data_IF_092445016061
#
_entry.id   IF_092445016061
#
_cell.length_a   1.000
_cell.length_b   1.000
_cell.length_c   1.000
_cell.angle_alpha   90.00
_cell.angle_beta   90.00
_cell.angle_gamma   90.00
#
_symmetry.space_group_name_H-M   'P 1'
#
loop_
_entity.id
_entity.type
_entity.pdbx_description
1 polymer ?
#
# COMPACT_ATOMS: atom_id res chain seq x y z
N UNK A 1 -18.92 -0.47 17.12
CA UNK A 1 -17.65 -1.02 16.76
C UNK A 1 -18.33 -2.52 16.73
N UNK A 2 -17.81 -3.05 15.36
CA UNK A 2 -18.10 -4.57 14.79
C UNK A 2 -17.39 -4.92 16.15
N UNK A 3 -18.14 -6.19 16.64
CA UNK A 3 -17.97 -6.98 17.78
C UNK A 3 -17.16 -8.27 17.40
N UNK A 4 -17.11 -8.30 15.98
CA UNK A 4 -16.22 -9.54 15.57
C UNK A 4 -14.33 -8.93 15.54
N UNK A 5 -14.39 -7.62 15.21
CA UNK A 5 -13.14 -7.15 15.01
C UNK A 5 -11.85 -7.65 15.93
N UNK A 6 -11.25 -7.91 15.29
CA UNK A 6 -9.69 -8.15 16.31
C UNK A 6 -8.59 -7.09 15.97
N UNK A 7 -8.34 -5.83 17.72
CA UNK A 7 -7.53 -5.07 16.92
C UNK A 7 -6.31 -5.84 17.92
N UNK A 8 -4.84 -5.27 17.00
CA UNK A 8 -3.71 -5.64 17.11
C UNK A 8 -2.80 -4.48 16.97
N UNK A 9 -2.37 -4.34 18.23
CA UNK A 9 -0.76 -3.60 17.95
C UNK A 9 -0.03 -4.21 17.40
N UNK A 10 0.33 -3.28 15.86
CA UNK A 10 1.98 -4.27 15.22
C UNK A 10 2.17 -2.97 14.97
N UNK A 11 3.34 -3.45 15.14
CA UNK A 11 4.89 -2.08 14.04
C UNK A 11 5.24 -3.14 12.92
N UNK A 12 4.68 -2.79 11.74
CA UNK A 12 5.05 -3.50 10.52
C UNK A 12 6.32 -3.41 9.68
N UNK A 13 7.22 -3.00 10.51
CA UNK A 13 8.89 -2.66 10.33
C UNK A 13 9.44 -3.76 11.15
N UNK A 14 8.94 -4.75 12.41
CA UNK A 14 9.14 -5.59 13.31
C UNK A 14 8.61 -6.99 12.97
N UNK A 15 9.50 -7.73 12.08
CA UNK A 15 9.21 -9.20 12.06
C UNK A 15 8.27 -9.80 13.21
N UNK A 16 9.03 -9.30 14.54
CA UNK A 16 8.54 -10.14 15.85
C UNK A 16 6.92 -10.02 15.96
N UNK A 17 6.34 -8.65 15.57
CA UNK A 17 5.60 -7.98 15.99
C UNK A 17 4.27 -8.69 14.59
N UNK A 18 4.70 -8.59 13.37
CA UNK A 18 4.11 -9.48 12.33
C UNK A 18 4.04 -10.49 12.72
N UNK A 19 4.67 -11.51 13.17
CA UNK A 19 4.77 -13.08 13.45
C UNK A 19 3.58 -12.87 14.92
N UNK A 20 3.71 -11.99 15.51
CA UNK A 20 2.54 -12.54 17.20
C UNK A 20 1.48 -12.39 16.23
N UNK A 21 0.90 -10.79 15.49
CA UNK A 21 -0.19 -10.09 15.01
C UNK A 21 -0.94 -11.60 14.15
N UNK A 22 0.08 -12.31 13.33
CA UNK A 22 -0.25 -13.08 12.41
C UNK A 22 -0.75 -14.46 13.19
N UNK A 23 -0.53 -14.95 14.08
CA UNK A 23 -0.74 -16.14 15.10
C UNK A 23 -1.60 -15.65 15.83
N UNK A 24 -1.93 -14.01 16.11
CA UNK A 24 -3.40 -13.94 16.86
C UNK A 24 -4.61 -13.94 15.96
N UNK A 25 -4.73 -14.03 14.63
CA UNK A 25 -5.49 -13.80 13.47
C UNK A 25 -5.69 -15.31 13.32
N UNK A 26 -4.20 -16.25 13.12
CA UNK A 26 -4.68 -17.53 12.56
C UNK A 26 -5.11 -18.28 13.94
N UNK A 27 -5.07 -18.34 15.70
CA UNK A 27 -5.80 -18.61 16.43
C UNK A 27 -7.16 -18.23 16.83
N UNK A 28 -7.60 -17.01 16.17
CA UNK A 28 -9.15 -16.69 16.42
C UNK A 28 -9.98 -17.19 15.27
N UNK A 29 -9.07 -16.69 14.02
CA UNK A 29 -9.94 -16.97 12.59
C UNK A 29 -9.96 -18.12 12.03
N UNK A 30 -8.52 -18.82 11.98
CA UNK A 30 -8.33 -19.69 11.30
C UNK A 30 -7.88 -19.60 9.66
N UNK A 31 -8.34 -18.66 9.32
CA UNK A 31 -7.84 -18.36 7.49
C UNK A 31 -8.04 -16.65 7.37
N UNK A 32 -7.43 -16.20 6.32
CA UNK A 32 -7.23 -15.17 6.42
C UNK A 32 -7.94 -14.90 4.46
N UNK A 33 -9.05 -14.11 4.23
CA UNK A 33 -9.35 -13.97 2.80
C UNK A 33 -8.97 -12.86 1.95
N UNK A 34 -9.16 -12.00 2.96
CA UNK A 34 -7.96 -10.26 2.29
C UNK A 34 -7.38 -9.67 3.35
N UNK A 35 -5.98 -9.54 2.50
CA UNK A 35 -5.17 -8.51 3.33
C UNK A 35 -5.20 -7.41 2.20
N UNK A 36 -5.09 -6.17 2.79
CA UNK A 36 -5.25 -4.96 2.63
C UNK A 36 -3.62 -4.29 3.52
N UNK A 37 -2.27 -4.50 2.62
CA UNK A 37 -1.44 -3.71 2.90
C UNK A 37 -1.29 -2.49 2.70
N UNK A 38 -1.94 -2.01 4.09
CA UNK A 38 -1.93 -0.43 3.73
C UNK A 38 -1.23 0.01 4.57
N UNK A 39 -0.49 0.00 5.68
CA UNK A 39 0.62 0.71 6.65
C UNK A 39 1.85 1.40 5.49
N UNK A 40 1.61 2.43 5.81
CA UNK A 40 3.24 3.58 5.50
C UNK A 40 3.26 4.81 5.57
N UNK A 41 4.28 5.27 5.25
CA UNK A 41 5.14 6.63 6.07
C UNK A 41 5.26 7.65 4.63
N UNK A 42 5.22 8.80 4.78
CA UNK A 42 5.88 9.55 4.14
C UNK A 42 6.73 10.45 5.06
N UNK A 43 7.87 11.23 4.24
CA UNK A 43 8.63 11.83 4.97
C UNK A 43 8.47 13.84 3.89
N UNK A 44 9.21 14.78 4.67
CA UNK A 44 9.49 15.74 3.97
C UNK A 44 10.13 16.06 2.74
N UNK A 45 9.66 16.23 2.17
CA UNK A 45 10.66 16.75 0.55
C UNK A 45 12.12 16.97 1.08
N UNK A 46 13.10 16.33 0.06
CA UNK A 46 14.28 16.88 0.14
C UNK A 46 14.94 15.93 -0.91
N UNK A 47 15.72 16.30 -1.45
CA UNK A 47 16.83 16.24 -2.34
C UNK A 47 18.17 15.01 -1.84
N UNK A 48 18.03 14.22 -2.96
CA UNK A 48 19.16 13.08 -2.72
C UNK A 48 20.25 13.25 -1.53
N UNK A 49 21.08 13.89 -1.66
CA UNK A 49 22.19 14.30 -0.58
C UNK A 49 21.49 14.89 0.59
N UNK A 50 21.02 15.76 0.46
CA UNK A 50 20.21 15.96 1.78
C UNK A 50 19.08 15.11 2.90
N UNK A 51 18.96 13.88 2.05
CA UNK A 51 17.80 12.78 2.65
C UNK A 51 19.25 12.21 3.89
N UNK A 52 18.77 12.05 4.81
CA UNK A 52 19.10 11.39 5.89
C UNK A 52 18.81 9.86 5.96
N UNK A 53 20.37 9.19 5.56
CA UNK A 53 20.20 7.77 5.20
C UNK A 53 19.57 6.77 6.65
N UNK A 54 19.24 7.04 7.45
CA UNK A 54 18.03 6.87 8.59
C UNK A 54 16.59 7.06 7.99
N UNK A 55 15.87 8.47 7.36
CA UNK A 55 15.11 8.16 7.08
C UNK A 55 14.57 7.43 5.72
N UNK A 56 15.80 7.11 4.68
CA UNK A 56 15.91 6.08 4.13
C UNK A 56 15.43 4.89 4.58
N UNK A 57 16.17 4.16 5.35
CA UNK A 57 16.19 2.81 6.04
C UNK A 57 14.80 2.41 6.58
N UNK A 58 13.70 3.87 6.72
CA UNK A 58 12.49 3.70 7.74
C UNK A 58 11.80 3.67 6.94
N UNK A 59 11.94 4.64 5.78
CA UNK A 59 11.16 4.60 4.93
C UNK A 59 10.82 2.93 3.87
N UNK A 60 12.06 2.53 3.96
CA UNK A 60 12.07 1.05 2.85
C UNK A 60 11.66 -0.07 4.36
N UNK A 61 12.02 -0.12 5.41
CA UNK A 61 11.69 -0.62 6.55
C UNK A 61 10.02 -0.54 6.61
N UNK A 62 9.11 0.40 6.46
CA UNK A 62 7.99 0.34 6.55
C UNK A 62 6.82 0.47 5.63
N UNK A 63 7.35 0.90 4.46
CA UNK A 63 6.85 0.73 3.20
C UNK A 63 6.98 -0.47 2.63
N UNK A 64 8.05 -0.89 2.28
CA UNK A 64 8.02 -2.24 1.37
C UNK A 64 8.48 -3.25 2.19
N UNK A 65 8.93 -3.59 3.04
CA UNK A 65 9.73 -4.31 4.19
C UNK A 65 8.92 -4.88 4.98
N UNK A 66 7.51 -4.27 5.53
CA UNK A 66 6.49 -4.28 6.18
C UNK A 66 5.39 -5.00 5.68
N UNK A 67 5.19 -4.32 4.24
CA UNK A 67 4.14 -4.87 3.14
C UNK A 67 4.74 -6.65 2.66
N UNK A 68 5.97 -6.41 2.46
CA UNK A 68 6.58 -8.41 2.05
C UNK A 68 6.33 -9.04 3.27
N UNK A 69 6.63 -8.44 4.25
CA UNK A 69 6.62 -9.55 5.45
C UNK A 69 5.13 -9.35 5.67
N UNK A 70 4.28 -8.71 5.30
CA UNK A 70 2.85 -9.35 6.07
C UNK A 70 1.89 -9.88 4.66
N UNK A 71 2.57 -9.97 3.64
CA UNK A 71 2.41 -10.50 2.57
C UNK A 71 2.47 -12.13 2.98
N UNK A 72 3.83 -12.46 2.91
CA UNK A 72 4.33 -13.33 2.98
C UNK A 72 4.04 -14.35 4.27
N UNK A 73 3.03 -13.39 5.77
CA UNK A 73 2.43 -13.93 6.07
C UNK A 73 1.02 -14.29 5.75
N UNK A 74 0.48 -13.77 5.13
CA UNK A 74 -1.08 -13.65 4.19
C UNK A 74 -0.76 -14.89 3.90
N UNK A 75 0.32 -14.81 2.70
CA UNK A 75 0.45 -15.59 1.60
C UNK A 75 0.26 -17.77 2.16
N UNK A 76 1.37 -17.48 3.32
CA UNK A 76 0.98 -19.06 4.04
C UNK A 76 0.03 -19.35 4.38
N UNK A 77 -0.53 -18.59 5.25
CA UNK A 77 -1.77 -18.89 5.42
C UNK A 77 -2.99 -19.29 4.39
N UNK A 78 -2.97 -18.27 3.14
CA UNK A 78 -3.92 -18.59 2.45
C UNK A 78 -3.50 -19.85 1.21
N UNK A 79 -2.56 -20.07 1.56
CA UNK A 79 -1.80 -21.46 0.78
C UNK A 79 -2.22 -22.31 1.70
N UNK A 80 -1.91 -22.89 2.79
CA UNK A 80 -2.53 -24.02 3.77
C UNK A 80 -4.10 -23.99 4.31
N UNK A 81 -4.38 -22.87 4.09
CA UNK A 81 -6.09 -22.84 4.69
C UNK A 81 -7.21 -23.77 3.57
N UNK A 82 -8.24 -24.14 4.16
CA UNK A 82 -9.41 -24.90 3.32
C UNK A 82 -10.89 -24.10 3.61
N UNK A 83 -11.29 -23.78 2.13
CA UNK A 83 -10.76 -23.85 1.04
C UNK A 83 -9.39 -22.97 0.72
N UNK A 84 -8.63 -23.47 -0.16
CA UNK A 84 -7.62 -22.68 -0.26
C UNK A 84 -7.92 -21.46 -1.27
N UNK A 85 -6.66 -20.32 -1.05
CA UNK A 85 -6.80 -19.31 -2.20
C UNK A 85 -7.12 -17.78 -1.02
N UNK A 86 -7.63 -16.77 -1.67
CA UNK A 86 -6.80 -15.66 -0.48
C UNK A 86 -6.92 -14.19 -1.23
N UNK A 87 -6.86 -13.56 -1.32
CA UNK A 87 -6.57 -11.79 -2.08
C UNK A 87 -5.49 -10.55 -1.26
N UNK A 88 -4.68 -10.27 -2.11
CA UNK A 88 -3.65 -9.54 -1.06
C UNK A 88 -3.83 -8.21 -1.96
N UNK A 89 -4.27 -7.07 -1.48
CA UNK A 89 -4.48 -5.70 -2.29
C UNK A 89 -3.04 -4.58 -1.43
N UNK A 90 -2.15 -4.27 -2.48
CA UNK A 90 -0.87 -3.57 -1.94
C UNK A 90 -1.62 -1.93 -2.20
N UNK A 91 -1.11 -1.10 -1.11
CA UNK A 91 -1.56 0.26 -1.46
C UNK A 91 0.03 0.97 -1.88
N UNK A 92 -0.08 1.07 -3.39
CA UNK A 92 0.77 1.70 -4.34
C UNK A 92 0.88 3.20 -3.94
N UNK A 93 0.80 3.78 -5.16
CA UNK A 93 0.94 5.40 -5.10
C UNK A 93 0.99 5.78 -6.69
N UNK A 94 0.55 7.09 -6.98
CA UNK A 94 1.11 7.14 -8.61
C UNK A 94 2.27 8.01 -8.49
N UNK A 95 2.99 7.77 -7.34
CA UNK A 95 4.42 7.88 -7.16
C UNK A 95 4.94 6.60 -7.39
N UNK A 96 4.18 5.67 -7.99
CA UNK A 96 4.89 4.42 -8.25
C UNK A 96 4.81 4.53 -10.09
N UNK A 97 4.77 5.61 -10.93
CA UNK A 97 4.39 6.05 -12.18
C UNK A 97 5.31 7.11 -12.12
N UNK A 98 4.71 8.31 -11.31
CA UNK A 98 5.72 9.52 -11.56
C UNK A 98 5.74 10.11 -10.19
N UNK A 99 7.02 10.28 -10.06
CA UNK A 99 7.60 11.16 -9.23
C UNK A 99 7.53 12.42 -8.73
N UNK A 100 7.79 12.87 -7.65
CA UNK A 100 7.69 14.47 -7.32
C UNK A 100 9.11 14.63 -6.97
N UNK A 101 9.56 15.93 -7.54
CA UNK A 101 10.66 16.85 -6.72
C UNK A 101 10.73 16.26 -5.13
N UNK A 102 12.20 16.03 -4.73
CA UNK A 102 12.36 15.27 -3.27
C UNK A 102 11.49 13.98 -2.97
N UNK A 103 11.30 13.33 -3.82
CA UNK A 103 10.31 12.09 -3.30
C UNK A 103 11.19 10.87 -2.94
N UNK A 104 12.63 11.00 -3.57
CA UNK A 104 13.04 9.75 -3.93
C UNK A 104 13.12 8.57 -2.87
N UNK A 105 12.90 8.82 -1.65
CA UNK A 105 12.49 7.44 -0.59
C UNK A 105 11.36 7.05 -0.74
N UNK A 106 10.14 7.59 -0.74
CA UNK A 106 8.81 7.33 -1.02
C UNK A 106 8.50 6.83 -2.42
N UNK A 107 9.56 7.25 -3.65
CA UNK A 107 9.14 7.08 -5.31
C UNK A 107 9.42 5.38 -4.80
N UNK A 108 11.03 5.24 -4.66
CA UNK A 108 11.53 3.84 -4.87
C UNK A 108 10.49 2.99 -4.21
N UNK A 109 10.11 3.26 -2.50
CA UNK A 109 9.01 2.50 -2.18
C UNK A 109 8.38 1.86 -2.67
N UNK A 110 7.64 3.07 -3.40
CA UNK A 110 6.15 2.59 -4.33
C UNK A 110 6.71 2.07 -5.74
N UNK A 111 7.83 2.04 -5.77
CA UNK A 111 7.98 1.41 -7.29
C UNK A 111 8.17 -0.38 -7.00
N UNK A 112 9.30 -0.39 -5.46
CA UNK A 112 9.32 -1.52 -5.07
C UNK A 112 7.88 -2.53 -4.68
N UNK A 113 6.59 -1.96 -4.34
CA UNK A 113 5.72 -2.14 -4.17
C UNK A 113 4.94 -2.45 -5.66
N UNK A 114 5.29 -1.95 -6.83
CA UNK A 114 4.72 -2.80 -7.86
C UNK A 114 5.65 -3.73 -8.31
N UNK A 115 6.53 -4.15 -7.94
CA UNK A 115 7.43 -5.51 -8.09
C UNK A 115 7.10 -6.82 -7.14
N UNK A 116 6.69 -5.95 -6.24
CA UNK A 116 6.49 -7.57 -4.71
C UNK A 116 5.14 -7.76 -5.67
N UNK A 117 3.63 -6.73 -6.05
CA UNK A 117 2.92 -7.17 -6.56
C UNK A 117 2.66 -7.78 -7.41
N UNK A 118 3.74 -7.70 -8.75
CA UNK A 118 3.56 -8.35 -9.76
C UNK A 118 4.21 -9.79 -9.30
N UNK A 119 5.33 -9.95 -8.53
CA UNK A 119 5.88 -11.27 -7.83
C UNK A 119 4.61 -12.12 -7.36
N UNK A 120 4.35 -11.56 -6.75
CA UNK A 120 2.80 -12.68 -5.53
C UNK A 120 1.88 -12.79 -6.00
N UNK A 121 1.28 -11.98 -7.80
CA UNK A 121 0.68 -11.98 -8.26
C UNK A 121 0.91 -13.35 -9.61
N UNK A 122 1.98 -13.69 -9.91
CA UNK A 122 2.56 -14.84 -10.73
C UNK A 122 2.50 -16.47 -9.82
N UNK A 123 3.50 -16.05 -8.07
CA UNK A 123 3.61 -16.81 -7.03
C UNK A 123 2.30 -17.27 -7.00
N UNK A 124 1.17 -16.69 -6.92
CA UNK A 124 0.14 -16.81 -6.48
C UNK A 124 -0.98 -18.06 -6.99
N UNK A 125 -0.86 -17.98 -8.05
CA UNK A 125 -1.77 -18.59 -9.65
C UNK A 125 -1.89 -20.17 -9.08
N UNK A 126 -0.75 -21.06 -8.62
CA UNK A 126 -0.64 -21.94 -7.89
C UNK A 126 -1.62 -22.29 -6.90
N UNK A 127 -2.04 -21.93 -6.09
CA UNK A 127 -2.59 -21.50 -5.10
C UNK A 127 -4.05 -20.77 -4.76
N UNK A 128 -4.61 -20.19 -5.97
CA UNK A 128 -5.97 -19.56 -5.98
C UNK A 128 -5.45 -17.97 -5.00
N UNK A 129 -4.60 -18.07 -5.08
CA UNK A 129 -3.95 -16.06 -4.32
C UNK A 129 -3.98 -15.10 -5.66
N UNK A 130 -5.19 -14.08 -5.47
CA UNK A 130 -4.91 -12.64 -6.07
C UNK A 130 -3.91 -11.92 -5.57
N UNK A 131 -2.97 -11.30 -6.15
CA UNK A 131 -2.37 -10.01 -5.73
C UNK A 131 -2.40 -8.91 -6.72
N UNK A 132 -2.93 -7.90 -6.24
CA UNK A 132 -3.30 -6.95 -7.10
C UNK A 132 -2.66 -5.31 -6.50
N UNK A 133 -2.83 -4.31 -7.19
CA UNK A 133 -2.11 -2.92 -6.45
C UNK A 133 -3.26 -2.01 -6.60
N UNK A 134 -3.87 -0.90 -5.56
CA UNK A 134 -3.99 0.30 -5.81
C UNK A 134 -3.57 1.65 -5.74
N UNK A 135 -3.15 2.19 -6.87
CA UNK A 135 -2.10 3.58 -6.91
C UNK A 135 -3.28 4.72 -6.49
N UNK A 136 -2.88 5.42 -5.32
CA UNK A 136 -3.60 6.52 -5.11
C UNK A 136 -3.01 7.63 -5.02
N UNK A 137 -4.03 8.86 -5.47
CA UNK A 137 -3.44 10.34 -5.80
C UNK A 137 -4.16 11.38 -5.08
N UNK A 138 -3.75 11.41 -4.14
CA UNK A 138 -4.14 12.87 -3.21
C UNK A 138 -5.66 12.80 -3.13
N UNK A 139 -5.67 11.38 -2.16
CA UNK A 139 -6.87 11.39 -1.00
C UNK A 139 -6.68 12.31 0.25
N UNK A 140 -7.50 12.42 0.69
CA UNK A 140 -7.34 13.53 2.21
C UNK A 140 -7.16 13.00 3.72
N UNK A 141 -6.22 12.66 4.13
CA UNK A 141 -5.85 11.88 4.96
C UNK A 141 -5.23 12.68 5.99
N UNK A 142 -4.64 12.52 7.11
CA UNK A 142 -3.07 13.15 7.69
C UNK A 142 -2.12 12.69 7.19
N UNK A 143 -2.04 12.12 6.53
CA UNK A 143 -0.56 12.09 6.23
C UNK A 143 -0.47 13.00 4.74
N UNK A 144 -1.49 13.40 4.05
CA UNK A 144 -1.94 14.20 3.00
C UNK A 144 -2.40 15.44 3.48
N UNK A 145 -2.39 15.89 4.65
CA UNK A 145 -3.01 17.13 4.86
C UNK A 145 -1.94 18.36 4.44
N UNK A 146 -0.15 17.89 5.01
CA UNK A 146 0.41 18.64 4.65
C UNK A 146 0.23 19.21 3.52
N UNK A 147 -0.12 18.47 2.20
CA UNK A 147 -0.16 18.63 0.89
C UNK A 147 -1.16 19.68 0.40
N UNK A 148 -2.07 19.98 1.59
CA UNK A 148 -3.18 20.89 1.10
C UNK A 148 -2.62 22.35 1.47
N UNK A 149 -1.00 22.66 2.15
CA UNK A 149 -0.26 24.15 2.20
C UNK A 149 0.40 23.95 0.67
N UNK A 150 0.56 23.28 -0.23
CA UNK A 150 1.21 23.15 -1.33
C UNK A 150 2.09 22.07 -1.49
N UNK A 151 2.07 21.01 -2.91
CA UNK A 151 3.68 20.75 -2.81
C UNK A 151 4.34 21.19 -4.17
N UNK A 152 5.96 20.49 -4.14
CA UNK A 152 6.84 20.85 -5.37
C UNK A 152 6.18 20.09 -6.58
N UNK A 153 6.03 21.08 -7.58
CA UNK A 153 5.79 20.63 -8.74
C UNK A 153 7.22 20.46 -9.62
N UNK A 154 7.09 20.17 -10.55
CA UNK A 154 8.33 20.05 -11.64
C UNK A 154 9.32 21.01 -11.84
N UNK A 155 8.53 22.29 -12.47
CA UNK A 155 9.41 23.42 -12.21
C UNK A 155 9.62 24.09 -10.93
N UNK A 156 9.70 23.09 -9.60
CA UNK A 156 9.98 23.67 -8.49
C UNK A 156 8.83 24.87 -7.90
N UNK A 157 7.81 24.75 -8.33
CA UNK A 157 6.75 25.56 -7.89
C UNK A 157 6.21 25.04 -7.05
N UNK A 158 5.74 25.50 -5.97
CA UNK A 158 4.87 25.40 -4.26
C UNK A 158 3.14 25.41 -4.82
N UNK A 159 2.31 23.97 -5.13
CA UNK A 159 1.08 24.82 -5.70
C UNK A 159 0.32 23.64 -4.91
N UNK A 160 -1.06 24.11 -4.73
CA UNK A 160 -1.88 22.98 -3.67
C UNK A 160 -2.51 22.80 -4.93
N UNK A 161 -2.81 21.56 -4.99
CA UNK A 161 -3.53 20.03 -5.59
C UNK A 161 -4.69 19.53 -4.98
N UNK A 162 -5.49 19.70 -6.59
CA UNK A 162 -6.69 19.03 -5.76
C UNK A 162 -6.79 17.43 -4.97
N UNK A 163 -7.82 17.36 -3.85
CA UNK A 163 -7.77 16.00 -3.42
C UNK A 163 -9.35 15.35 -3.57
N UNK A 164 -9.43 14.12 -3.08
CA UNK A 164 -10.47 13.50 -3.08
C UNK A 164 -10.60 12.84 -1.60
N UNK A 165 -11.86 12.61 -0.87
CA UNK A 165 -12.46 12.20 0.15
C UNK A 165 -12.25 10.46 -0.15
N UNK A 166 -11.31 10.52 0.95
CA UNK A 166 -10.92 9.01 1.21
C UNK A 166 -12.32 7.62 1.69
N UNK A 167 -13.47 7.99 1.42
CA UNK A 167 -14.38 6.89 1.07
C UNK A 167 -14.19 7.11 0.06
N UNK A 168 -13.45 7.17 -1.45
CA UNK A 168 -13.84 6.99 -2.44
C UNK A 168 -12.73 5.88 -2.49
N UNK A 169 -11.53 6.28 -2.08
CA UNK A 169 -10.26 4.75 -2.52
C UNK A 169 -11.11 3.62 -1.48
N UNK A 170 -11.92 3.59 -0.21
CA UNK A 170 -12.58 2.90 0.62
C UNK A 170 -13.10 1.55 -0.11
N UNK A 171 -14.21 2.24 -0.58
CA UNK A 171 -15.08 1.36 -1.97
C UNK A 171 -14.21 1.05 -3.13
N UNK A 172 -13.15 1.45 -3.45
CA UNK A 172 -12.70 1.18 -4.61
C UNK A 172 -11.95 -0.37 -3.70
N UNK A 173 -10.96 -0.53 -2.80
CA UNK A 173 -11.00 -0.94 -2.30
C UNK A 173 -11.45 -2.46 -1.87
N UNK A 174 -12.96 -2.10 -1.19
CA UNK A 174 -13.88 -2.87 -1.07
C UNK A 174 -14.29 -3.38 -2.43
N UNK A 175 -14.38 -3.05 -3.91
CA UNK A 175 -14.55 -3.51 -4.92
C UNK A 175 -13.55 -4.42 -5.29
N UNK A 176 -12.21 -4.38 -5.11
CA UNK A 176 -11.61 -4.94 -5.02
C UNK A 176 -11.25 -6.41 -4.53
N UNK A 177 -11.65 -6.44 -3.37
CA UNK A 177 -11.57 -7.21 -2.26
C UNK A 177 -12.93 -8.33 -2.59
N UNK A 178 -14.05 -7.90 -3.07
CA UNK A 178 -15.03 -8.75 -3.17
C UNK A 178 -15.06 -9.19 -4.78
N UNK A 179 -14.18 -9.76 -5.74
CA UNK A 179 -13.80 -9.85 -6.79
C UNK A 179 -14.17 -11.66 -6.06
N UNK A 180 -14.94 -11.88 -7.19
CA UNK A 180 -14.29 -13.67 -7.11
C UNK A 180 -12.63 -13.65 -6.97
N UNK A 181 -12.30 -14.86 -6.80
CA UNK A 181 -11.08 -15.11 -6.91
C UNK A 181 -10.43 -15.83 -8.30
N UNK A 182 -11.44 -15.93 -9.17
CA UNK A 182 -11.07 -15.85 -10.92
C UNK A 182 -10.62 -14.83 -11.47
N UNK A 183 -11.00 -13.50 -10.76
CA UNK A 183 -10.90 -12.20 -11.42
C UNK A 183 -10.15 -11.64 -10.69
N UNK A 184 -9.33 -10.75 -11.27
CA UNK A 184 -8.08 -9.96 -10.34
C UNK A 184 -8.15 -8.43 -11.26
N UNK A 185 -7.88 -7.34 -10.46
CA UNK A 185 -7.34 -6.21 -10.44
C UNK A 185 -6.53 -6.17 -10.81
N UNK A 186 -5.15 -6.24 -11.70
CA UNK A 186 -4.05 -6.34 -10.68
C UNK A 186 -3.57 -4.84 -11.03
N UNK A 187 -3.72 -4.10 -11.71
CA UNK A 187 -3.75 -2.50 -10.97
C UNK A 187 -4.73 -1.37 -11.58
N UNK A 188 -4.80 -0.73 -10.13
CA UNK A 188 -6.16 0.36 -10.56
C UNK A 188 -5.23 1.87 -10.29
N UNK A 189 -5.76 2.61 -10.45
CA UNK A 189 -5.37 4.24 -10.13
C UNK A 189 -6.91 4.55 -9.80
N UNK A 190 -6.53 5.34 -8.68
CA UNK A 190 -7.54 6.11 -8.36
C UNK A 190 -6.98 7.55 -7.35
N UNK A 191 -7.73 8.95 -7.74
CA UNK A 191 -7.50 10.08 -8.17
C UNK A 191 -8.03 10.91 -8.01
N UNK A 192 -7.67 12.15 -7.70
CA UNK A 192 -8.47 13.07 -7.60
C UNK A 192 -8.89 13.86 -9.32
N UNK A 193 -10.05 14.01 -9.65
CA UNK A 193 -10.15 14.16 -10.99
C UNK A 193 -9.40 15.29 -11.67
N UNK A 194 -9.37 16.41 -10.57
CA UNK A 194 -8.46 17.87 -11.37
C UNK A 194 -7.33 17.81 -10.86
N UNK A 195 -6.57 16.86 -10.10
CA UNK A 195 -4.77 16.68 -9.38
C UNK A 195 -4.12 16.55 -11.30
N UNK A 196 -3.02 17.06 -10.85
CA UNK A 196 -1.98 16.58 -12.19
C UNK A 196 -1.35 15.61 -11.78
N UNK A 197 -1.75 14.99 -12.67
CA UNK A 197 -1.14 13.15 -13.34
C UNK A 197 -0.89 13.20 -14.53
N UNK A 198 -1.97 13.23 -15.45
CA UNK A 198 -1.63 13.29 -16.98
C UNK A 198 -1.71 14.57 -17.60
N UNK A 199 -0.71 14.57 -18.29
CA UNK A 199 -0.27 15.57 -18.81
C UNK A 199 1.17 16.42 -18.10
N UNK A 200 1.27 16.15 -16.45
CA UNK A 200 2.68 16.56 -15.65
C UNK A 200 3.59 16.24 -16.88
N UNK A 201 4.31 17.60 -17.49
CA UNK A 201 5.87 17.23 -18.38
C UNK A 201 6.28 18.39 -17.41
#
# INVERSE_FOLDING_TARGET
KNPHALILQCDVSSLTDILKAFRSIEAEWGRIDVLFNNAGKAISPSTIDELDPAHWQEMINVNLTGSFLCAREAFRIMRAQRPQGGRIINNGSISAQVPRPGSVAYTSTKHGITGLTRSLSLDGRPFNIACGQIDIGNALTELTEPMAKGVPQANLSIETEPTMEVSNVASTVLHMAELPLEANIQFMTVLATNMPFIGRG
#
